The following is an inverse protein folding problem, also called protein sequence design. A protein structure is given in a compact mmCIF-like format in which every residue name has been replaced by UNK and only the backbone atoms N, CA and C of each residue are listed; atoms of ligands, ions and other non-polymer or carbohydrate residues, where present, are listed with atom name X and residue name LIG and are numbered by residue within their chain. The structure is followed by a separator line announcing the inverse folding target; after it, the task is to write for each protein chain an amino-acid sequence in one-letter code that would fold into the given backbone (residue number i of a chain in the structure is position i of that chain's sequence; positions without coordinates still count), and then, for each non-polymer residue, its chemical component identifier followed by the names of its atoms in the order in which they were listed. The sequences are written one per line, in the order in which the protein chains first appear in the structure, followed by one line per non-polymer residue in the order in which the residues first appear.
data_IF_376836793945
#
_entry.id   IF_376836793945
#
_cell.length_a   1.000
_cell.length_b   1.000
_cell.length_c   1.000
_cell.angle_alpha   90.00
_cell.angle_beta   90.00
_cell.angle_gamma   90.00
#
_symmetry.space_group_name_H-M   'P 1'
#
loop_
_entity.id
_entity.type
_entity.pdbx_description
1 polymer ?
#
# COMPACT_ATOMS: atom_id res chain seq x y z
N UNK A 1 4.81 22.91 2.85
CA UNK A 1 3.67 21.89 2.83
C UNK A 1 3.52 21.13 0.94
N UNK A 2 4.38 22.06 -0.12
CA UNK A 2 4.19 22.06 -1.65
C UNK A 2 4.94 20.99 -2.36
N UNK A 3 6.50 20.37 -1.18
CA UNK A 3 7.24 19.82 -2.08
C UNK A 3 7.28 18.47 -2.37
N UNK A 4 6.70 17.31 -1.64
CA UNK A 4 6.88 16.33 -2.01
C UNK A 4 5.65 15.94 -2.61
N UNK A 5 4.52 16.36 -3.33
CA UNK A 5 3.61 16.32 -4.52
C UNK A 5 3.59 16.55 -5.64
N UNK A 6 5.14 17.52 -6.01
CA UNK A 6 5.14 17.79 -7.34
C UNK A 6 5.88 16.77 -8.00
N UNK A 7 4.91 16.64 -9.24
CA UNK A 7 5.27 15.68 -10.21
C UNK A 7 6.79 16.08 -10.39
N UNK A 8 7.14 15.02 -10.33
CA UNK A 8 8.93 14.79 -10.87
C UNK A 8 9.26 15.32 -12.21
N UNK A 9 8.09 15.55 -12.62
CA UNK A 9 8.17 15.94 -14.16
C UNK A 9 9.52 16.73 -14.75
N UNK A 10 9.96 17.45 -13.77
CA UNK A 10 11.64 18.04 -14.40
C UNK A 10 12.67 16.89 -13.88
N UNK A 11 12.45 16.05 -13.42
CA UNK A 11 13.62 15.23 -13.41
C UNK A 11 13.39 14.09 -14.99
N UNK A 12 14.86 14.19 -15.71
CA UNK A 12 15.35 13.40 -16.98
C UNK A 12 14.43 12.12 -16.53
N UNK A 13 13.72 11.14 -17.38
CA UNK A 13 13.35 10.11 -17.44
C UNK A 13 14.31 8.82 -17.38
N UNK A 14 14.80 8.01 -17.01
CA UNK A 14 15.32 7.00 -17.02
C UNK A 14 15.47 6.05 -16.51
N UNK A 15 14.74 4.76 -17.71
CA UNK A 15 13.57 3.85 -17.32
C UNK A 15 14.63 2.65 -17.19
N UNK A 16 14.79 1.94 -16.13
CA UNK A 16 15.44 0.51 -15.83
C UNK A 16 14.01 -0.63 -15.45
N UNK A 17 14.49 -1.68 -16.06
CA UNK A 17 13.97 -3.09 -15.94
C UNK A 17 14.43 -4.28 -15.24
N UNK A 18 13.62 -4.30 -14.47
CA UNK A 18 14.50 -5.64 -13.72
C UNK A 18 13.32 -7.15 -13.61
N UNK A 19 13.61 -8.07 -12.94
CA UNK A 19 12.97 -9.22 -12.79
C UNK A 19 12.81 -9.42 -11.35
N UNK A 20 11.27 -9.44 -10.80
CA UNK A 20 11.29 -9.98 -9.35
C UNK A 20 10.60 -11.36 -9.51
N UNK A 21 11.49 -12.26 -8.85
CA UNK A 21 10.85 -13.46 -8.54
C UNK A 21 9.89 -13.31 -7.44
N UNK A 22 8.30 -13.67 -7.29
CA UNK A 22 7.55 -14.19 -5.93
C UNK A 22 6.22 -15.44 -6.23
N UNK A 23 6.53 -16.14 -5.34
CA UNK A 23 6.55 -17.50 -5.73
C UNK A 23 6.53 -18.10 -6.99
N UNK A 24 6.42 -18.93 -7.47
CA UNK A 24 6.68 -19.47 -8.96
C UNK A 24 6.43 -18.28 -9.97
N UNK A 25 6.38 -17.13 -10.21
CA UNK A 25 5.74 -16.21 -11.19
C UNK A 25 7.21 -15.37 -11.13
N UNK A 26 7.80 -14.87 -12.09
CA UNK A 26 8.68 -13.87 -13.04
C UNK A 26 8.63 -12.94 -13.62
N UNK A 27 8.23 -11.80 -12.27
CA UNK A 27 7.97 -10.56 -12.47
C UNK A 27 8.29 -9.39 -13.22
N UNK A 28 7.96 -8.99 -14.12
CA UNK A 28 8.97 -8.20 -15.23
C UNK A 28 8.41 -6.45 -14.70
N UNK A 29 9.26 -5.68 -14.01
CA UNK A 29 8.66 -4.37 -13.50
C UNK A 29 9.53 -3.69 -14.21
N UNK A 30 9.44 -2.23 -14.68
CA UNK A 30 10.00 -1.21 -14.90
C UNK A 30 9.82 -0.11 -14.07
N UNK A 31 11.35 0.81 -13.91
CA UNK A 31 10.77 1.53 -13.15
C UNK A 31 11.43 2.50 -13.44
N UNK A 32 11.88 3.76 -13.04
CA UNK A 32 11.85 5.61 -13.23
C UNK A 32 12.84 6.22 -12.18
N UNK A 33 13.35 7.31 -12.83
CA UNK A 33 14.09 8.07 -11.55
C UNK A 33 12.49 9.13 -11.59
N UNK A 34 12.81 9.66 -9.62
CA UNK A 34 11.56 9.76 -9.23
C UNK A 34 10.35 9.00 -8.87
N UNK A 35 10.48 7.77 -8.97
CA UNK A 35 9.98 7.08 -8.21
C UNK A 35 10.41 6.11 -7.12
N UNK A 36 10.08 5.53 -6.18
CA UNK A 36 11.01 4.60 -5.53
C UNK A 36 11.16 3.30 -5.23
N UNK A 37 12.39 3.39 -4.79
CA UNK A 37 13.18 2.06 -5.09
C UNK A 37 13.15 1.82 -6.65
N UNK A 38 14.01 2.27 -7.39
CA UNK A 38 14.48 2.18 -9.29
C UNK A 38 14.79 0.85 -9.30
N UNK A 39 15.66 0.00 -8.68
CA UNK A 39 16.34 -1.25 -9.40
C UNK A 39 15.67 -2.30 -8.93
N UNK A 40 14.70 -2.54 -7.78
CA UNK A 40 14.46 -3.47 -7.40
C UNK A 40 13.39 -3.43 -6.33
N UNK A 41 12.96 -4.14 -5.93
CA UNK A 41 11.34 -4.10 -5.28
C UNK A 41 12.34 -3.99 -3.49
N UNK A 42 11.89 -2.85 -2.72
CA UNK A 42 12.41 -2.36 -1.77
C UNK A 42 12.43 -3.71 -0.60
N UNK A 43 13.32 -3.52 0.61
CA UNK A 43 12.91 -4.59 1.83
C UNK A 43 11.95 -4.86 2.23
N UNK A 44 11.25 -3.34 2.65
CA UNK A 44 9.83 -3.62 3.53
C UNK A 44 9.09 -4.38 2.59
N UNK A 45 8.97 -3.39 1.05
CA UNK A 45 7.79 -4.44 0.29
C UNK A 45 7.78 -6.07 0.50
N UNK A 46 9.06 -6.12 0.39
CA UNK A 46 9.66 -7.92 0.25
C UNK A 46 8.82 -8.23 1.58
N UNK A 47 9.32 -8.04 2.68
CA UNK A 47 8.34 -8.32 4.31
C UNK A 47 7.36 -8.64 4.20
N UNK A 48 6.57 -7.53 3.44
CA UNK A 48 5.32 -7.52 3.56
C UNK A 48 4.31 -8.56 2.36
N UNK A 49 5.09 -8.59 1.31
CA UNK A 49 4.62 -9.66 0.20
C UNK A 49 5.12 -10.89 0.75
N UNK A 50 5.98 -10.92 1.65
CA UNK A 50 5.87 -12.42 2.14
C UNK A 50 5.32 -13.12 3.17
N UNK A 51 4.72 -12.00 4.24
CA UNK A 51 3.94 -12.47 5.27
C UNK A 51 2.47 -12.36 5.19
N UNK A 52 2.02 -11.47 4.23
CA UNK A 52 0.79 -10.68 3.98
C UNK A 52 0.16 -12.57 3.61
N UNK A 53 -1.43 -12.89 4.52
CA UNK A 53 -1.96 -13.27 5.23
C UNK A 53 -3.26 -12.89 3.76
N UNK A 54 -3.51 -13.90 2.46
CA UNK A 54 -4.60 -13.45 1.24
C UNK A 54 -5.18 -14.99 1.69
N UNK A 55 -6.66 -14.95 2.52
CA UNK A 55 -7.84 -16.42 2.02
C UNK A 55 -8.65 -16.14 1.20
N UNK A 56 -9.60 -15.67 1.66
CA UNK A 56 -11.26 -15.23 0.74
C UNK A 56 -11.30 -13.80 0.61
N UNK A 57 -10.48 -13.05 0.97
CA UNK A 57 -11.15 -11.79 0.28
C UNK A 57 -10.97 -11.82 -1.22
N UNK A 58 -11.58 -10.59 -1.28
CA UNK A 58 -12.58 -10.51 -3.05
C UNK A 58 -11.87 -8.96 -3.55
N UNK A 59 -11.78 -7.96 -2.73
CA UNK A 59 -10.86 -6.41 -2.98
C UNK A 59 -9.58 -6.55 -2.74
N UNK A 60 -8.67 -5.94 -3.10
CA UNK A 60 -7.75 -5.15 -2.33
C UNK A 60 -7.39 -3.80 -3.14
N UNK A 61 -7.19 -2.79 -2.08
CA UNK A 61 -6.72 -1.26 -2.65
C UNK A 61 -4.73 -1.16 -1.89
N UNK A 62 -4.37 -0.77 -3.21
CA UNK A 62 -2.98 0.01 -2.92
C UNK A 62 -2.97 1.07 -2.97
N UNK A 63 -2.63 1.52 -1.37
CA UNK A 63 -2.45 3.37 -1.46
C UNK A 63 -0.89 3.23 -1.42
N UNK A 64 -0.82 4.27 -2.19
CA UNK A 64 0.19 5.29 -3.01
C UNK A 64 1.51 3.42 -3.25
N UNK A 65 1.16 3.02 -4.67
CA UNK A 65 0.99 2.08 -5.38
C UNK A 65 2.11 2.33 -6.16
N UNK A 66 2.80 3.41 -6.57
CA UNK A 66 4.23 3.74 -6.48
C UNK A 66 4.02 2.91 -8.12
N UNK A 67 5.24 2.05 -8.48
CA UNK A 67 4.81 1.28 -9.71
C UNK A 67 4.29 -0.12 -10.23
N UNK A 68 3.45 -0.09 -8.79
CA UNK A 68 2.47 -1.41 -8.62
C UNK A 68 2.96 -3.14 -7.95
N UNK A 69 4.22 -2.39 -7.04
CA UNK A 69 4.83 -3.57 -6.46
C UNK A 69 3.24 -4.60 -5.75
N UNK A 70 3.17 -3.92 -4.89
CA UNK A 70 1.90 -5.19 -3.98
C UNK A 70 0.45 -5.08 -4.66
N UNK A 71 -0.39 -4.54 -5.63
CA UNK A 71 -1.14 -4.68 -6.37
C UNK A 71 -0.80 -5.69 -7.52
N UNK A 72 0.17 -5.68 -8.16
CA UNK A 72 0.61 -6.64 -9.07
C UNK A 72 1.13 -8.00 -8.76
N UNK A 73 1.89 -7.86 -7.55
CA UNK A 73 2.50 -9.10 -7.16
C UNK A 73 0.89 -10.34 -6.36
N UNK A 74 0.22 -9.66 -5.67
CA UNK A 74 -0.66 -10.24 -4.81
C UNK A 74 -1.82 -10.88 -6.25
N UNK A 75 -1.80 -9.78 -7.17
CA UNK A 75 -3.29 -10.25 -8.11
C UNK A 75 -2.60 -11.17 -9.07
N UNK A 76 -1.26 -11.59 -8.91
CA UNK A 76 -0.85 -12.74 -10.28
C UNK A 76 -0.66 -13.88 -8.82
N UNK A 77 -0.54 -13.87 -7.71
CA UNK A 77 -0.62 -15.24 -7.28
C UNK A 77 -2.44 -15.66 -6.68
N UNK A 78 -3.06 -14.74 -6.35
CA UNK A 78 -4.36 -14.11 -6.05
C UNK A 78 -5.33 -13.79 -6.88
N UNK A 79 -5.03 -14.48 -8.23
CA UNK A 79 -6.38 -13.83 -9.43
C UNK A 79 -7.51 -13.88 -9.13
N UNK A 80 -8.00 -14.15 -8.29
CA UNK A 80 -9.48 -14.03 -7.40
C UNK A 80 -9.86 -12.36 -7.08
N UNK A 81 -8.57 -11.65 -6.50
CA UNK A 81 -8.48 -10.24 -6.53
C UNK A 81 -9.17 -9.45 -7.30
N UNK A 82 -9.91 -8.73 -6.73
CA UNK A 82 -10.28 -7.21 -8.27
C UNK A 82 -9.59 -5.99 -7.09
N UNK A 83 -8.57 -5.78 -7.59
CA UNK A 83 -7.56 -4.49 -7.19
C UNK A 83 -7.51 -3.30 -8.05
N UNK A 84 -7.48 -2.42 -7.00
CA UNK A 84 -7.54 -0.92 -7.04
C UNK A 84 -6.10 -0.86 -6.85
N UNK A 85 -5.45 0.31 -7.31
CA UNK A 85 -4.20 0.77 -6.86
C UNK A 85 -4.07 2.29 -7.25
N UNK A 86 -3.77 3.11 -6.13
CA UNK A 86 -3.84 4.50 -6.57
C UNK A 86 -2.56 5.16 -5.98
N UNK A 87 -1.80 6.22 -6.77
CA UNK A 87 -1.32 7.32 -6.04
C UNK A 87 -1.37 8.64 -6.68
N UNK A 88 -0.26 9.61 -6.27
CA UNK A 88 -0.85 11.14 -6.66
C UNK A 88 -0.05 11.44 -7.77
N UNK A 89 1.52 10.67 -7.80
CA UNK A 89 2.67 10.65 -8.88
C UNK A 89 2.04 9.84 -9.85
N UNK A 90 1.88 10.83 -10.96
CA UNK A 90 1.36 10.31 -12.74
C UNK A 90 2.54 10.01 -12.94
N UNK A 91 3.86 9.88 -13.28
CA UNK A 91 4.73 8.42 -13.64
C UNK A 91 4.50 7.44 -12.84
N UNK A 92 4.73 7.60 -11.41
CA UNK A 92 4.54 6.07 -11.26
C UNK A 92 3.01 5.64 -11.44
N UNK A 93 1.81 5.65 -11.32
CA UNK A 93 0.91 5.59 -12.29
C UNK A 93 0.66 5.43 -14.03
N UNK A 94 1.46 5.44 -14.94
CA UNK A 94 1.94 5.02 -16.02
C UNK A 94 2.65 4.13 -15.85
N UNK A 95 3.90 3.73 -15.08
CA UNK A 95 4.80 2.90 -14.43
C UNK A 95 3.98 1.27 -13.96
N UNK A 96 2.96 2.07 -13.52
CA UNK A 96 2.00 0.61 -12.79
C UNK A 96 0.90 0.06 -13.76
N UNK A 97 0.64 0.94 -14.96
CA UNK A 97 0.02 0.51 -15.84
C UNK A 97 0.91 -0.36 -16.66
N UNK A 98 1.88 0.14 -17.15
CA UNK A 98 3.01 -0.62 -17.87
C UNK A 98 3.62 -1.98 -17.44
N UNK A 99 2.95 -1.86 -15.46
CA UNK A 99 3.87 -3.58 -15.41
C UNK A 99 2.89 -4.49 -14.95
N UNK A 100 1.37 -3.78 -14.85
CA UNK A 100 0.33 -4.63 -14.59
C UNK A 100 0.22 -5.21 -16.25
N UNK A 101 0.37 -4.52 -17.59
CA UNK A 101 0.08 -4.96 -18.66
C UNK A 101 1.21 -5.87 -18.87
N UNK A 102 2.36 -5.66 -18.98
CA UNK A 102 3.51 -6.69 -19.25
C UNK A 102 3.52 -8.19 -18.14
N UNK A 103 2.79 -7.88 -17.22
CA UNK A 103 2.55 -8.97 -15.92
C UNK A 103 1.05 -9.67 -15.87
N UNK A 104 0.41 -9.19 -17.00
CA UNK A 104 -1.11 -10.36 -17.80
C UNK A 104 -2.14 -9.56 -16.45
N UNK A 105 -1.78 -8.65 -15.73
CA UNK A 105 -2.50 -8.04 -14.47
C UNK A 105 -3.70 -7.09 -14.87
N UNK A 106 -4.98 -7.42 -14.56
CA UNK A 106 -5.98 -6.84 -14.64
C UNK A 106 -6.69 -5.67 -13.00
N UNK A 107 -6.56 -4.24 -13.39
CA UNK A 107 -6.21 -3.57 -12.05
C UNK A 107 -7.03 -2.04 -12.50
N UNK A 108 -7.62 -1.78 -11.65
CA UNK A 108 -8.36 -0.17 -11.37
C UNK A 108 -6.97 0.89 -10.99
N UNK A 109 -6.45 1.38 -12.19
CA UNK A 109 -5.16 2.50 -11.62
C UNK A 109 -5.10 3.62 -12.01
N UNK A 110 -5.35 4.56 -10.81
CA UNK A 110 -5.73 5.43 -11.29
C UNK A 110 -5.46 6.92 -10.14
N UNK A 111 -5.46 7.53 -10.37
CA UNK A 111 -4.78 9.21 -9.49
C UNK A 111 -5.38 9.55 -8.42
N UNK A 112 -5.25 9.64 -7.02
CA UNK A 112 -5.42 9.68 -5.81
C UNK A 112 -4.61 10.53 -5.09
N UNK A 113 -5.08 11.50 -4.29
CA UNK A 113 -4.48 11.53 -2.78
C UNK A 113 -5.12 10.91 -2.09
N UNK A 114 -4.41 9.53 -0.96
CA UNK A 114 -4.72 9.32 -0.41
C UNK A 114 -5.87 8.43 -0.78
N UNK A 115 -7.40 8.78 -0.20
CA UNK A 115 -8.49 8.43 -0.82
C UNK A 115 -9.15 9.06 -1.20
N UNK A 116 -8.96 10.17 -1.74
CA UNK A 116 -9.76 11.60 -2.35
C UNK A 116 -10.19 11.15 -2.98
N UNK A 117 -10.39 10.15 -4.39
CA UNK A 117 -10.59 9.71 -5.55
C UNK A 117 -11.15 8.21 -5.68
N UNK A 118 -11.17 7.41 -3.92
CA UNK A 118 -11.53 6.24 -3.94
C UNK A 118 -12.51 5.83 -3.61
N UNK A 119 -13.40 5.07 -3.87
CA UNK A 119 -15.63 4.75 -3.95
C UNK A 119 -15.21 3.67 -3.29
N UNK A 120 -15.99 3.48 -2.59
CA UNK A 120 -16.44 2.27 -2.16
C UNK A 120 -15.19 1.70 -1.07
N UNK A 121 -15.32 0.30 -0.87
CA UNK A 121 -14.84 0.03 0.61
C UNK A 121 -14.17 -1.64 -0.03
N UNK A 122 -13.08 -1.96 0.78
CA UNK A 122 -12.10 -2.77 0.33
C UNK A 122 -12.05 -4.00 1.26
N UNK A 123 -11.87 -5.11 1.41
CA UNK A 123 -11.21 -6.87 2.06
C UNK A 123 -9.72 -6.26 2.81
N UNK A 124 -9.32 -6.12 1.77
CA UNK A 124 -7.23 -5.33 2.10
C UNK A 124 -6.93 -4.18 1.50
N UNK A 125 -6.40 -3.07 2.53
CA UNK A 125 -5.69 -2.42 2.10
C UNK A 125 -4.42 -2.71 2.34
N UNK A 126 -3.63 -2.00 1.87
CA UNK A 126 -1.54 -2.45 1.95
C UNK A 126 -1.32 -0.53 1.49
N UNK A 127 -0.25 -0.86 2.59
CA UNK A 127 0.03 0.50 1.94
C UNK A 127 2.06 0.05 2.41
N UNK A 128 2.74 1.16 1.97
CA UNK A 128 4.19 1.42 2.37
C UNK A 128 4.37 2.85 2.46
N UNK A 129 3.81 3.54 3.27
CA UNK A 129 3.74 4.86 3.53
C UNK A 129 4.75 5.81 2.72
N UNK A 130 4.49 6.52 1.83
CA UNK A 130 5.28 7.56 1.73
C UNK A 130 5.80 8.79 3.15
N UNK A 131 6.81 8.36 3.78
CA UNK A 131 7.09 8.69 5.07
C UNK A 131 7.87 9.96 4.79
N UNK A 132 8.28 10.13 3.69
CA UNK A 132 9.39 11.67 3.06
C UNK A 132 8.31 12.50 2.83
N UNK A 133 6.53 12.15 2.84
CA UNK A 133 5.98 13.30 2.38
C UNK A 133 4.93 14.09 3.84
N UNK A 134 5.67 13.46 5.31
CA UNK A 134 5.40 14.18 6.50
C UNK A 134 4.49 13.00 7.06
N UNK A 135 4.84 12.99 8.29
CA UNK A 135 3.53 12.46 9.28
C UNK A 135 2.30 12.96 9.47
N UNK A 136 1.91 13.54 8.63
CA UNK A 136 0.29 14.11 8.38
C UNK A 136 0.01 13.53 7.67
N UNK A 137 0.87 13.05 6.03
CA UNK A 137 0.25 11.96 5.59
C UNK A 137 -0.11 10.66 5.70
N UNK A 138 1.21 10.36 6.14
CA UNK A 138 1.09 8.84 6.96
C UNK A 138 -0.23 8.67 8.17
N UNK A 139 -0.78 9.72 9.18
CA UNK A 139 -1.28 9.45 9.95
C UNK A 139 -3.08 9.55 9.24
N UNK A 140 -2.92 10.46 8.07
CA UNK A 140 -4.25 10.20 7.22
C UNK A 140 -4.44 8.91 6.90
N UNK A 141 -3.83 8.44 5.98
CA UNK A 141 -3.32 7.10 5.43
C UNK A 141 -4.20 6.07 6.47
N UNK A 142 -3.40 6.52 7.61
CA UNK A 142 -3.67 5.20 8.72
C UNK A 142 -5.10 5.32 9.04
N UNK A 143 -5.58 6.66 9.81
CA UNK A 143 -6.93 6.89 10.17
C UNK A 143 -7.93 6.57 9.29
N UNK A 144 -7.75 7.80 8.19
CA UNK A 144 -9.14 7.26 7.21
C UNK A 144 -9.07 5.61 6.27
N UNK A 145 -8.52 4.95 6.47
CA UNK A 145 -8.46 3.53 5.84
C UNK A 145 -9.79 2.90 6.54
N UNK A 146 -9.99 2.89 7.81
CA UNK A 146 -11.14 2.18 8.14
C UNK A 146 -12.17 2.31 7.65
N UNK A 147 -12.78 4.12 6.86
CA UNK A 147 -13.89 4.12 6.15
C UNK A 147 -13.82 3.63 4.76
N UNK A 148 -12.78 2.53 4.07
CA UNK A 148 -12.41 1.85 2.94
C UNK A 148 -12.24 0.87 3.09
N UNK A 149 -12.66 0.12 4.33
CA UNK A 149 -12.35 -1.30 4.53
C UNK A 149 -14.28 -1.63 4.65
N UNK A 150 -14.50 -3.06 4.31
CA UNK A 150 -15.39 -3.91 4.52
C UNK A 150 -15.14 -3.84 6.06
N UNK A 151 -16.36 -4.79 6.53
CA UNK A 151 -16.52 -5.45 8.21
C UNK A 151 -15.52 -6.53 7.61
N UNK A 152 -15.07 -6.89 9.00
CA UNK A 152 -13.41 -8.05 9.06
C UNK A 152 -12.57 -7.64 7.90
N UNK A 153 -12.41 -6.46 7.24
CA UNK A 153 -11.65 -5.75 6.32
C UNK A 153 -10.64 -5.75 7.02
N UNK A 154 -9.26 -5.78 6.89
CA UNK A 154 -7.75 -5.54 7.11
C UNK A 154 -6.86 -4.24 6.61
N UNK A 155 -6.11 -3.47 7.75
CA UNK A 155 -5.24 -2.76 6.93
C UNK A 155 -3.63 -3.53 6.91
N UNK A 156 -3.26 -3.69 6.14
CA UNK A 156 -1.64 -4.02 6.47
C UNK A 156 -0.75 -2.71 5.72
N UNK A 157 0.55 -2.86 7.07
CA UNK A 157 1.49 -1.30 6.54
C UNK A 157 2.46 -2.03 6.90
N UNK A 158 3.78 -1.38 6.28
CA UNK A 158 5.24 -1.76 6.51
C UNK A 158 5.74 -0.87 6.81
N UNK A 159 6.45 -0.32 8.10
CA UNK A 159 7.32 0.57 7.75
C UNK A 159 8.86 0.24 8.54
N UNK A 160 9.83 1.03 8.73
CA UNK A 160 10.79 1.11 9.25
C UNK A 160 10.73 1.91 10.83
N UNK A 161 11.14 1.06 11.87
CA UNK A 161 11.32 1.18 13.18
C UNK A 161 11.84 3.34 13.34
N UNK A 162 13.22 3.29 12.89
CA UNK A 162 13.42 4.58 12.76
C UNK A 162 12.67 5.53 11.87
N UNK A 163 11.08 5.40 11.13
CA UNK A 163 10.70 6.46 10.37
C UNK A 163 8.92 6.39 11.07
N UNK A 164 8.89 5.62 11.99
CA UNK A 164 7.31 6.04 12.89
C UNK A 164 6.89 4.66 13.14
N UNK A 165 7.19 3.67 13.07
CA UNK A 165 6.66 2.28 13.12
C UNK A 165 5.62 2.22 14.34
N UNK A 166 6.51 2.94 15.12
CA UNK A 166 6.01 2.53 16.58
C UNK A 166 4.48 3.56 17.13
N UNK A 167 4.68 4.93 16.18
CA UNK A 167 3.59 5.93 16.00
C UNK A 167 2.78 5.46 15.44
N UNK A 168 3.26 4.46 14.43
CA UNK A 168 2.17 4.10 13.30
C UNK A 168 1.08 3.26 13.99
N UNK A 169 1.87 2.02 14.65
CA UNK A 169 1.00 0.84 15.43
C UNK A 169 0.07 1.61 16.35
N UNK A 170 0.51 2.71 17.17
CA UNK A 170 -0.51 3.36 18.20
C UNK A 170 -1.70 3.66 17.41
N UNK A 171 -1.68 4.46 16.18
CA UNK A 171 -2.22 5.38 15.69
C UNK A 171 -3.49 4.16 14.93
N UNK A 172 -2.75 3.25 14.30
CA UNK A 172 -3.63 1.90 14.50
C UNK A 172 -4.43 0.94 15.40
N UNK A 173 -4.09 0.98 16.71
CA UNK A 173 -4.55 0.74 17.87
C UNK A 173 -5.44 2.09 18.43
N UNK A 174 -5.51 3.10 18.30
CA UNK A 174 -6.45 4.27 18.39
C UNK A 174 -7.52 3.86 17.22
N UNK A 175 -7.69 3.94 16.17
CA UNK A 175 -8.51 3.50 15.10
C UNK A 175 -9.58 2.64 15.41
N UNK A 176 -8.66 1.23 15.07
CA UNK A 176 -9.72 -0.17 15.23
C UNK A 176 -9.31 -0.58 16.50
N UNK A 177 -8.70 -0.47 17.10
CA UNK A 177 -8.87 -0.88 18.73
C UNK A 177 -8.27 -2.26 18.73
N UNK A 178 -7.34 -2.82 17.69
CA UNK A 178 -6.22 -3.56 17.60
C UNK A 178 -5.10 -2.99 16.64
N UNK A 179 -4.00 -3.50 16.84
CA UNK A 179 -3.23 -3.89 15.87
C UNK A 179 -1.73 -4.75 16.29
N UNK A 180 -1.48 -5.57 15.64
CA UNK A 180 -0.48 -6.83 15.33
C UNK A 180 0.70 -6.54 14.94
N UNK A 181 1.57 -6.59 15.35
CA UNK A 181 3.03 -6.79 14.91
C UNK A 181 3.54 -8.42 14.29
N UNK A 182 3.09 -8.68 13.07
CA UNK A 182 2.82 -9.60 12.72
C UNK A 182 4.52 -9.89 11.95
N UNK A 183 5.48 -9.28 11.76
CA UNK A 183 6.85 -9.41 11.51
C UNK A 183 7.63 -8.63 12.11
N UNK A 184 8.94 -8.53 12.47
CA UNK A 184 10.13 -8.13 12.71
C UNK A 184 10.78 -8.63 12.30
N UNK A 185 11.70 -8.10 11.15
CA UNK A 185 12.71 -7.73 9.90
C UNK A 185 13.62 -6.75 9.82
N UNK A 186 14.85 -6.96 9.77
CA UNK A 186 15.73 -5.79 9.54
C UNK A 186 15.57 -4.09 10.05
N UNK A 187 14.60 -4.08 11.07
CA UNK A 187 13.93 -2.63 11.30
C UNK A 187 13.02 -2.17 10.81
N UNK A 188 11.69 -3.36 10.03
CA UNK A 188 10.85 -3.14 9.12
C UNK A 188 9.53 -3.59 10.15
N UNK A 189 8.53 -3.13 10.60
CA UNK A 189 7.17 -3.68 11.27
C UNK A 189 6.34 -3.56 10.34
N UNK A 190 6.00 -5.24 10.21
CA UNK A 190 4.64 -5.30 9.39
C UNK A 190 3.88 -5.29 10.14
N UNK A 191 2.75 -4.22 10.26
CA UNK A 191 1.56 -4.33 10.90
C UNK A 191 0.16 -4.22 10.20
N UNK A 192 -0.55 -4.99 11.14
CA UNK A 192 -2.14 -5.61 10.76
C UNK A 192 -3.15 -4.89 12.10
N UNK A 193 -3.90 -4.59 11.19
CA UNK A 193 -5.50 -4.16 11.74
C UNK A 193 -6.52 -5.13 11.32
N UNK A 194 -7.33 -5.20 12.02
CA UNK A 194 -8.67 -5.50 11.33
C UNK A 194 -10.09 -4.65 11.83
N UNK A 195 -10.85 -4.20 11.27
CA UNK A 195 -12.01 -3.69 11.14
C UNK A 195 -13.12 -4.63 12.19
N UNK A 196 -13.55 -4.34 13.11
CA UNK A 196 -14.15 -5.08 14.07
C UNK A 196 -15.28 -4.00 14.57
N UNK A 197 -16.84 -4.85 13.99
CA UNK A 197 -18.20 -4.43 14.14
C UNK A 197 -17.80 -3.79 15.84
N UNK A 198 -17.30 -4.81 16.36
CA UNK A 198 -17.72 -4.24 18.06
C UNK A 198 -17.36 -3.21 18.55
N UNK A 199 -15.96 -2.74 18.00
CA UNK A 199 -15.22 -1.48 18.52
C UNK A 199 -15.87 -0.11 17.83
N UNK A 200 -16.66 -0.09 17.01
CA UNK A 200 -17.20 0.91 16.12
C UNK A 200 -18.62 1.39 16.87
N UNK A 201 -19.27 0.37 17.64
CA UNK A 201 -20.46 0.88 18.08
C UNK A 201 -19.65 1.29 19.56
N UNK A 202 -18.64 1.17 20.03
CA UNK A 202 -18.05 1.80 21.50
C UNK A 202 -17.65 3.01 21.28
N UNK A 203 -17.29 2.84 20.28
CA UNK A 203 -16.57 4.74 20.16
C UNK A 203 -17.85 5.75 19.43
N UNK A 204 -18.94 5.56 18.69
CA UNK A 204 -19.71 6.31 18.57
C UNK A 204 -20.79 6.22 20.11
N UNK A 205 -20.67 5.78 20.88
CA UNK A 205 -21.56 5.82 22.01
C UNK A 205 -20.58 6.87 23.01
N UNK A 206 -19.92 7.17 22.76
CA UNK A 206 -18.80 8.12 23.79
C UNK A 206 -18.46 9.69 22.95
N UNK A 207 -18.75 9.84 22.38
CA UNK A 207 -18.84 10.74 21.15
C UNK A 207 -20.37 11.35 20.75
#
# INVERSE_FOLDING_TARGET
MKHYFTDNTDLKSEQSQFIFRFHKYDLLFTSDNGVFSKNMIDYGSRVLLDDIEITNEKTLLDVGCGYGTFGICLNKVYSHLNVDMVDVNDRALELAKLNAKNNNIHANIYKSFIYENVQGSYDVIVTNPPVRAGKEVVTTILQESIEHLNENGSLWVILQKKQGAPSAKKKMEEVFGNCEIVKRDKGYYLLHSVKDNIYFFIFIKQH
#
